data_IF_915761927797
#
_entry.id   IF_915761927797
#
_cell.length_a   1.000
_cell.length_b   1.000
_cell.length_c   1.000
_cell.angle_alpha   90.00
_cell.angle_beta   90.00
_cell.angle_gamma   90.00
#
_symmetry.space_group_name_H-M   'P 1'
#
loop_
_entity.id
_entity.type
_entity.pdbx_description
1 polymer ?
#
# COMPACT_ATOMS: atom_id res chain seq x y z
N UNK A 1 16.74 -9.28 6.34
CA UNK A 1 16.39 -9.47 4.90
C UNK A 1 14.96 -10.04 5.33
N UNK A 2 14.00 -9.61 5.11
CA UNK A 2 12.59 -10.45 4.97
C UNK A 2 12.92 -11.77 4.10
N UNK A 3 12.36 -13.24 4.47
CA UNK A 3 11.90 -14.15 3.57
C UNK A 3 10.47 -14.13 3.86
N UNK A 4 10.25 -14.40 2.96
CA UNK A 4 8.70 -14.92 2.44
C UNK A 4 8.66 -16.58 1.99
N UNK A 5 7.93 -17.44 3.04
CA UNK A 5 7.67 -19.07 2.36
C UNK A 5 7.00 -18.82 1.50
N UNK A 6 5.80 -18.24 0.96
CA UNK A 6 5.23 -18.55 0.16
C UNK A 6 4.38 -17.31 -0.33
N UNK A 7 3.87 -17.63 -1.48
CA UNK A 7 3.13 -16.46 -2.20
C UNK A 7 1.79 -15.37 -1.60
N UNK A 8 1.53 -16.95 -0.67
CA UNK A 8 0.00 -16.10 0.38
C UNK A 8 0.95 -15.49 1.27
N UNK A 9 2.15 -15.60 1.82
CA UNK A 9 2.70 -14.18 2.09
C UNK A 9 3.04 -13.12 1.65
N UNK A 10 3.52 -13.00 0.75
CA UNK A 10 3.71 -11.92 -0.26
C UNK A 10 2.25 -11.11 -0.38
N UNK A 11 1.24 -11.62 -0.59
CA UNK A 11 0.23 -11.34 -1.13
C UNK A 11 -0.80 -10.59 0.38
N UNK A 12 -0.55 -11.14 1.38
CA UNK A 12 -0.82 -10.35 2.86
C UNK A 12 -0.46 -9.86 3.15
N UNK A 13 1.16 -9.34 2.66
CA UNK A 13 2.21 -8.54 3.05
C UNK A 13 1.46 -7.11 2.04
N UNK A 14 1.01 -7.44 0.77
CA UNK A 14 0.98 -6.25 -0.06
C UNK A 14 -0.57 -5.95 0.53
N UNK A 15 -1.94 -6.85 0.92
CA UNK A 15 -2.95 -6.38 1.31
C UNK A 15 -2.52 -5.42 2.72
N UNK A 16 -1.64 -5.80 3.63
CA UNK A 16 -1.47 -4.76 4.69
C UNK A 16 -1.19 -3.24 3.99
N UNK A 17 0.16 -3.92 3.18
CA UNK A 17 0.65 -2.73 2.06
C UNK A 17 -0.63 -1.52 1.46
N UNK A 18 -1.34 -1.74 0.70
CA UNK A 18 -2.83 -1.26 0.67
C UNK A 18 -3.09 -0.77 1.29
N UNK A 19 -3.69 -1.44 2.79
CA UNK A 19 -4.24 -0.35 4.03
C UNK A 19 -3.47 0.64 4.42
N UNK A 20 -2.58 0.37 4.37
CA UNK A 20 -1.69 1.59 4.99
C UNK A 20 -1.57 3.09 3.98
N UNK A 21 -1.37 2.30 2.85
CA UNK A 21 -1.69 3.30 1.92
C UNK A 21 -3.15 4.16 1.79
N UNK A 22 -3.78 3.42 2.06
CA UNK A 22 -5.64 3.96 2.33
C UNK A 22 -5.76 4.91 3.34
N UNK A 23 -4.90 4.52 4.59
CA UNK A 23 -5.02 5.05 6.11
C UNK A 23 -4.27 6.53 5.70
N UNK A 24 -3.34 6.53 5.19
CA UNK A 24 -2.23 7.28 4.54
C UNK A 24 -2.90 8.39 3.83
N UNK A 25 -3.58 8.16 2.71
CA UNK A 25 -4.06 9.35 1.58
C UNK A 25 -5.52 9.54 2.72
N UNK A 26 -6.44 8.91 3.15
CA UNK A 26 -7.00 9.52 4.02
C UNK A 26 -6.57 10.32 5.30
N UNK A 27 -5.77 10.54 5.92
CA UNK A 27 -5.07 11.59 6.84
C UNK A 27 -4.69 12.64 6.04
N UNK A 28 -4.09 12.42 5.24
CA UNK A 28 -3.27 13.56 3.93
C UNK A 28 -5.09 14.08 3.52
N UNK A 29 -6.23 13.64 3.21
CA UNK A 29 -7.36 14.17 2.24
C UNK A 29 -7.94 15.58 3.67
N UNK A 30 -7.75 14.11 5.03
CA UNK A 30 -8.71 15.11 6.17
C UNK A 30 -7.37 16.64 6.62
N UNK A 31 -6.04 16.14 6.71
CA UNK A 31 -5.70 17.40 7.03
C UNK A 31 -5.41 19.27 5.93
N UNK A 32 -5.15 18.53 4.58
CA UNK A 32 -4.83 18.98 3.23
C UNK A 32 -6.45 20.07 3.36
N UNK A 33 -5.70 21.66 3.02
CA UNK A 33 -6.94 22.49 3.41
C UNK A 33 -7.44 22.93 1.70
N UNK A 34 -7.07 22.78 0.63
CA UNK A 34 -7.13 22.88 -0.46
C UNK A 34 -8.57 21.44 -0.99
N UNK A 35 -9.55 21.80 -1.26
CA UNK A 35 -10.47 21.01 -1.15
C UNK A 35 -10.17 20.42 -2.67
N UNK A 36 -9.19 20.94 -3.39
CA UNK A 36 -9.10 19.83 -4.98
C UNK A 36 -8.10 19.05 -4.34
N UNK A 37 -6.82 19.40 -3.68
CA UNK A 37 -6.26 18.40 -3.64
C UNK A 37 -6.60 17.52 -2.48
N UNK A 38 -7.40 17.38 -1.30
CA UNK A 38 -7.95 16.80 -0.20
C UNK A 38 -8.90 15.96 -1.54
N UNK A 39 -9.76 16.07 -2.39
CA UNK A 39 -10.68 14.87 -3.31
C UNK A 39 -9.90 14.72 -3.86
N UNK A 40 -8.52 14.95 -4.02
CA UNK A 40 -7.41 13.84 -4.75
C UNK A 40 -6.94 12.45 -4.03
N UNK A 41 -7.00 13.20 -2.61
CA UNK A 41 -6.44 12.12 -1.79
C UNK A 41 -7.25 11.10 -1.15
N UNK A 42 -8.50 11.62 -1.16
CA UNK A 42 -9.89 10.66 -1.47
C UNK A 42 -10.39 10.05 -2.52
N UNK A 43 -9.80 10.24 -3.62
CA UNK A 43 -9.69 9.48 -5.07
C UNK A 43 -8.51 8.30 -4.55
N UNK A 44 -7.47 8.83 -4.71
CA UNK A 44 -6.48 7.86 -4.35
C UNK A 44 -6.71 6.77 -2.97
N UNK A 45 -7.34 7.04 -1.58
CA UNK A 45 -7.69 6.30 -0.80
C UNK A 45 -8.50 4.91 -1.37
N UNK A 46 -9.50 5.61 -2.06
CA UNK A 46 -10.47 4.93 -2.52
C UNK A 46 -9.90 3.81 -4.00
N UNK A 47 -9.05 4.18 -4.54
CA UNK A 47 -8.20 3.14 -5.64
C UNK A 47 -7.45 2.23 -4.59
N UNK A 48 -6.77 2.78 -3.50
CA UNK A 48 -5.91 1.70 -2.37
C UNK A 48 -6.90 0.39 -2.01
N UNK A 49 -8.19 0.97 -1.57
CA UNK A 49 -9.18 -0.45 -1.19
C UNK A 49 -9.59 -0.57 -2.19
N UNK A 50 -9.79 -0.52 -3.67
CA UNK A 50 -9.56 -1.26 -4.52
C UNK A 50 -8.81 -2.30 -4.72
N UNK A 51 -7.79 -2.03 -4.91
CA UNK A 51 -6.26 -2.83 -4.93
C UNK A 51 -6.45 -3.81 -3.66
N UNK A 52 -6.64 -3.16 -2.65
CA UNK A 52 -6.97 -4.51 -1.22
C UNK A 52 -7.77 -5.43 -1.63
N UNK A 53 -9.17 -5.18 -2.09
CA UNK A 53 -10.36 -6.24 -2.31
C UNK A 53 -9.50 -7.70 -3.82
N UNK A 54 -8.86 -7.12 -4.62
CA UNK A 54 -8.48 -7.56 -5.67
C UNK A 54 -7.42 -8.61 -4.93
N UNK A 55 -6.71 -8.03 -4.20
CA UNK A 55 -5.41 -9.27 -3.56
C UNK A 55 -5.97 -9.65 -2.68
N UNK A 56 -7.24 -9.56 -2.14
CA UNK A 56 -7.91 -10.47 -1.19
C UNK A 56 -8.47 -11.73 -2.04
N UNK A 57 -9.26 -11.16 -2.80
CA UNK A 57 -9.69 -11.86 -3.58
C UNK A 57 -8.89 -13.19 -4.36
N UNK A 58 -7.36 -12.83 -4.97
CA UNK A 58 -6.32 -13.85 -5.37
C UNK A 58 -5.89 -14.13 -4.20
N UNK A 59 -5.90 -14.19 -2.98
CA UNK A 59 -6.09 -15.24 -2.19
C UNK A 59 -6.92 -16.06 -2.23
N UNK A 60 -8.16 -15.48 -2.01
CA UNK A 60 -9.76 -16.49 -1.61
C UNK A 60 -8.91 -17.79 -2.60
N UNK A 61 -9.13 -17.25 -3.85
CA UNK A 61 -8.69 -18.33 -4.86
C UNK A 61 -7.76 -19.85 -5.02
N UNK A 62 -6.61 -19.32 -4.26
CA UNK A 62 -5.93 -19.75 -3.76
C UNK A 62 -6.42 -20.91 -2.80
N UNK A 63 -7.65 -21.25 -2.22
CA UNK A 63 -8.52 -21.93 -1.36
C UNK A 63 -7.99 -21.73 0.27
N UNK A 64 -7.98 -20.63 0.61
CA UNK A 64 -8.07 -20.15 1.91
C UNK A 64 -8.33 -19.03 1.80
N UNK A 65 -9.18 -18.27 2.82
CA UNK A 65 -9.57 -16.71 3.60
C UNK A 65 -8.18 -16.81 4.36
N UNK A 66 -7.97 -15.59 4.72
CA UNK A 66 -6.46 -14.64 4.53
C UNK A 66 -7.73 -14.13 6.25
N UNK A 67 -7.17 -14.67 7.19
CA UNK A 67 -7.29 -13.42 8.31
C UNK A 67 -6.57 -12.64 8.47
N UNK A 68 -7.08 -11.06 8.21
CA UNK A 68 -6.75 -9.95 8.55
C UNK A 68 -5.86 -9.78 10.25
N UNK A 69 -5.50 -11.28 10.76
CA UNK A 69 -5.35 -11.26 12.29
C UNK A 69 -3.75 -12.10 12.25
N UNK A 70 -3.20 -11.72 11.19
CA UNK A 70 -1.94 -11.95 10.91
C UNK A 70 -0.58 -10.50 11.13
N UNK A 71 -0.81 -10.19 12.67
CA UNK A 71 -0.14 -9.43 13.23
C UNK A 71 1.24 -8.88 12.45
N UNK A 72 1.37 -8.22 11.01
CA UNK A 72 2.25 -7.51 10.07
C UNK A 72 3.19 -6.33 10.54
N UNK A 73 2.78 -6.02 11.88
CA UNK A 73 2.42 -4.35 12.08
C UNK A 73 3.74 -4.00 12.29
N UNK A 74 4.56 -4.85 13.05
CA UNK A 74 6.05 -4.95 13.71
C UNK A 74 6.98 -4.84 12.62
N UNK A 75 6.29 -5.46 11.33
CA UNK A 75 6.88 -5.89 10.35
C UNK A 75 7.34 -4.75 8.86
N UNK A 76 5.94 -3.74 9.25
CA UNK A 76 5.86 -2.54 8.63
C UNK A 76 6.86 -1.20 8.63
N UNK A 77 7.32 -1.01 9.78
CA UNK A 77 8.45 0.27 9.98
C UNK A 77 8.78 0.74 9.42
N UNK A 78 8.72 1.20 7.88
CA UNK A 78 9.83 1.44 6.60
C UNK A 78 9.09 2.51 6.12
N UNK A 79 8.89 3.76 6.58
CA UNK A 79 8.48 4.73 5.42
C UNK A 79 7.05 5.15 5.35
N UNK A 80 6.51 5.80 6.72
CA UNK A 80 5.60 6.71 6.35
C UNK A 80 5.80 7.91 6.67
N UNK A 81 5.81 9.08 5.11
CA UNK A 81 5.81 9.69 5.69
C UNK A 81 4.52 10.52 6.77
N UNK A 82 5.50 11.06 7.92
CA UNK A 82 4.29 11.63 8.67
C UNK A 82 4.32 12.87 8.32
N UNK A 83 3.01 13.36 8.92
CA UNK A 83 2.27 14.69 8.48
C UNK A 83 3.51 16.05 8.61
N UNK A 84 4.15 15.91 9.01
CA UNK A 84 5.16 16.85 9.40
C UNK A 84 6.01 16.76 8.13
N UNK A 85 6.49 16.22 6.88
CA UNK A 85 7.28 16.35 5.86
C UNK A 85 6.84 16.79 4.88
N UNK A 86 5.20 17.30 4.31
CA UNK A 86 4.60 17.65 3.38
C UNK A 86 5.09 19.14 3.20
N UNK A 87 5.78 19.84 2.46
CA UNK A 87 5.66 21.18 2.16
C UNK A 87 4.14 22.05 2.64
N UNK A 88 4.46 23.32 2.94
CA UNK A 88 3.03 24.38 3.34
C UNK A 88 2.25 24.37 1.77
N UNK A 89 3.23 24.64 0.95
CA UNK A 89 2.48 25.12 -0.70
C UNK A 89 2.46 23.52 -1.48
N UNK A 90 2.11 22.25 -0.92
CA UNK A 90 1.80 21.12 -1.38
C UNK A 90 0.44 21.17 -2.36
N UNK A 91 0.90 21.16 -3.67
CA UNK A 91 0.04 21.31 -4.72
C UNK A 91 -0.15 19.86 -5.18
N UNK A 92 -1.45 20.31 -6.18
CA UNK A 92 -2.11 18.78 -6.78
C UNK A 92 -0.89 18.29 -7.74
N UNK A 93 -0.43 18.83 -8.16
CA UNK A 93 0.84 18.26 -9.27
C UNK A 93 1.66 17.17 -8.03
N UNK A 94 1.73 17.56 -7.26
CA UNK A 94 2.96 17.55 -5.88
C UNK A 94 2.20 16.05 -5.19
N UNK A 95 0.47 15.96 -5.35
CA UNK A 95 0.27 15.26 -4.61
C UNK A 95 0.37 14.00 -5.92
N UNK A 96 0.31 14.13 -6.92
CA UNK A 96 0.57 13.17 -8.26
C UNK A 96 1.60 12.39 -8.13
N UNK A 97 2.64 13.24 -8.34
CA UNK A 97 4.18 13.14 -7.90
C UNK A 97 4.54 11.83 -6.87
N UNK A 98 3.80 12.34 -5.45
CA UNK A 98 3.77 11.20 -4.70
C UNK A 98 2.99 10.07 -5.13
N UNK A 99 2.25 10.31 -5.44
CA UNK A 99 1.32 8.85 -5.46
C UNK A 99 2.06 7.76 -6.60
N UNK A 100 2.65 8.49 -7.67
CA UNK A 100 3.00 7.57 -8.80
C UNK A 100 4.68 7.06 -8.22
N UNK A 101 5.04 7.76 -7.41
CA UNK A 101 6.19 7.45 -6.66
C UNK A 101 6.14 6.54 -5.92
N UNK A 102 4.91 6.26 -4.85
CA UNK A 102 4.34 5.35 -4.08
C UNK A 102 4.49 4.25 -4.44
N UNK A 103 3.84 4.11 -5.74
CA UNK A 103 3.62 2.87 -6.71
C UNK A 103 4.87 1.86 -7.50
N UNK A 104 5.27 3.61 -7.90
CA UNK A 104 6.38 2.88 -8.47
C UNK A 104 7.58 2.43 -7.46
N UNK A 105 7.16 2.31 -6.23
CA UNK A 105 8.35 1.73 -4.72
C UNK A 105 7.30 0.61 -4.51
N UNK A 106 6.16 0.70 -4.39
CA UNK A 106 4.91 -0.76 -4.43
C UNK A 106 5.58 -2.19 -5.30
N UNK A 107 5.73 -1.61 -6.90
CA UNK A 107 5.66 -2.40 -7.85
C UNK A 107 6.93 -2.97 -7.82
N UNK A 108 8.47 -2.21 -7.54
CA UNK A 108 10.05 -2.67 -7.53
C UNK A 108 9.53 -3.73 -6.55
N UNK A 109 9.18 -2.94 -5.04
CA UNK A 109 9.25 -4.34 -3.71
C UNK A 109 8.90 -5.59 -4.11
N UNK A 110 7.65 -5.58 -4.85
CA UNK A 110 6.65 -6.61 -5.25
C UNK A 110 7.83 -7.38 -6.29
N UNK A 111 8.19 -6.85 -7.45
CA UNK A 111 8.84 -7.81 -7.99
C UNK A 111 10.04 -8.18 -7.54
N UNK A 112 10.63 -7.85 -6.91
CA UNK A 112 11.72 -8.14 -5.15
C UNK A 112 11.41 -9.39 -5.05
N UNK A 113 9.68 -9.41 -4.43
CA UNK A 113 9.81 -10.31 -3.21
C UNK A 113 9.57 -11.48 -4.29
N UNK A 114 9.06 -11.53 -5.42
CA UNK A 114 8.55 -12.68 -6.44
C UNK A 114 9.97 -13.67 -6.74
N UNK A 115 11.25 -12.88 -7.08
CA UNK A 115 12.71 -13.40 -7.10
C UNK A 115 12.82 -14.00 -5.95
N UNK A 116 12.30 -13.08 -4.37
CA UNK A 116 12.97 -14.13 -3.40
C UNK A 116 12.33 -15.16 -2.90
N UNK A 117 11.03 -14.81 -3.31
CA UNK A 117 10.34 -16.84 -3.06
C UNK A 117 10.81 -17.91 -3.56
N UNK A 118 10.52 -18.86 -2.34
CA UNK A 118 11.86 -20.41 -3.15
C UNK A 118 10.48 -21.30 -3.76
N UNK A 119 9.39 -20.69 -3.76
CA UNK A 119 8.00 -21.26 -4.55
C UNK A 119 8.42 -21.43 -6.21
N UNK A 120 8.45 -22.84 -6.52
CA UNK A 120 8.30 -22.98 -8.11
C UNK A 120 7.15 -22.42 -9.01
N UNK A 121 5.97 -22.16 -8.40
CA UNK A 121 4.87 -21.85 -8.95
C UNK A 121 4.73 -19.93 -9.06
N UNK A 122 5.48 -19.60 -8.15
CA UNK A 122 5.46 -17.91 -7.97
C UNK A 122 5.70 -16.92 -9.59
#
# INVERSE_FOLDING_TARGET
MIKFGSMQEILAFAVNKEEASYLFYTDMARITEDKTVSRLFEDFAKEELGHREQLQLEIMKMGKVVSTDDDWSDRTRAGYIVESDLPEDFSYIDALKLAIAKESAAFKLYVDLLRLTEDPEA
#
